data_IF_472541319641
#
_entry.id   IF_472541319641
#
_cell.length_a   1.000
_cell.length_b   1.000
_cell.length_c   1.000
_cell.angle_alpha   90.00
_cell.angle_beta   90.00
_cell.angle_gamma   90.00
#
_symmetry.space_group_name_H-M   'P 1'
#
loop_
_entity.id
_entity.type
_entity.pdbx_description
1 polymer ?
#
# COMPACT_ATOMS: atom_id res chain seq x y z
N UNK A 1 15.52 -33.70 56.14
CA UNK A 1 14.23 -33.64 55.64
C UNK A 1 13.89 -32.57 55.81
N UNK A 2 13.15 -32.46 54.20
CA UNK A 2 12.03 -33.25 53.48
C UNK A 2 12.34 -32.76 52.14
N UNK A 3 11.95 -33.73 51.33
CA UNK A 3 12.15 -34.05 49.53
C UNK A 3 11.10 -33.32 48.96
N UNK A 4 11.42 -33.01 47.21
CA UNK A 4 11.02 -33.22 46.27
C UNK A 4 9.38 -32.23 46.39
N UNK A 5 9.33 -31.68 45.05
CA UNK A 5 9.05 -31.84 43.72
C UNK A 5 9.01 -31.28 43.03
N UNK A 6 9.74 -31.03 41.78
CA UNK A 6 8.77 -29.78 40.58
C UNK A 6 7.50 -29.99 39.98
N UNK A 7 7.28 -28.28 39.92
CA UNK A 7 5.51 -28.47 38.98
C UNK A 7 6.26 -27.52 38.17
N UNK A 8 6.78 -27.43 36.97
CA UNK A 8 5.93 -26.55 35.97
C UNK A 8 4.72 -26.45 35.70
N UNK A 9 4.31 -24.71 36.12
CA UNK A 9 2.61 -24.71 35.87
C UNK A 9 3.09 -23.52 34.97
N UNK A 10 3.05 -23.90 33.77
CA UNK A 10 2.07 -23.04 32.36
C UNK A 10 0.81 -23.60 32.97
N UNK A 11 0.07 -22.77 33.08
CA UNK A 11 -1.46 -22.12 32.33
C UNK A 11 -2.09 -21.45 33.36
N UNK A 12 -1.53 -20.05 32.63
CA UNK A 12 -2.62 -18.82 32.98
C UNK A 12 -3.44 -18.92 30.97
N UNK A 13 -4.27 -19.40 31.33
CA UNK A 13 -5.32 -19.56 29.57
C UNK A 13 -5.60 -17.65 30.02
N UNK A 14 -5.08 -16.78 29.65
CA UNK A 14 -5.64 -15.30 28.82
C UNK A 14 -6.88 -15.25 27.93
N UNK A 15 -7.78 -15.82 27.85
CA UNK A 15 -8.86 -15.73 27.06
C UNK A 15 -9.20 -14.09 27.13
N UNK A 16 -8.05 -13.60 26.99
CA UNK A 16 -7.75 -12.33 26.58
C UNK A 16 -8.37 -12.01 25.10
N UNK A 17 -9.42 -11.64 23.94
CA UNK A 17 -9.09 -10.99 23.24
C UNK A 17 -8.09 -11.21 22.30
N UNK A 18 -7.29 -11.57 20.99
CA UNK A 18 -6.45 -11.38 21.09
C UNK A 18 -6.67 -10.02 20.08
N UNK A 19 -5.97 -8.77 21.21
CA UNK A 19 -6.24 -7.75 20.48
C UNK A 19 -5.51 -7.72 19.12
N UNK A 20 -6.70 -7.52 17.99
CA UNK A 20 -6.22 -8.32 16.68
C UNK A 20 -5.06 -7.06 16.32
N UNK A 21 -4.29 -7.72 15.44
CA UNK A 21 -2.83 -6.58 15.39
C UNK A 21 -3.96 -5.14 14.50
N UNK A 22 -2.82 -4.31 13.92
CA UNK A 22 -3.40 -3.32 13.00
C UNK A 22 -3.73 -3.88 11.86
N UNK A 23 -5.11 -4.22 11.61
CA UNK A 23 -5.47 -4.59 10.10
C UNK A 23 -5.82 -3.37 9.30
N UNK A 24 -6.11 -4.17 8.00
CA UNK A 24 -6.82 -3.67 6.77
C UNK A 24 -7.52 -4.40 6.03
N UNK A 25 -9.37 -4.22 5.79
CA UNK A 25 -9.54 -5.02 5.23
C UNK A 25 -9.27 -4.20 3.49
N UNK A 26 -9.51 -4.97 2.28
CA UNK A 26 -9.81 -4.64 0.69
C UNK A 26 -10.85 -4.81 0.57
N UNK A 27 -11.91 -3.96 0.54
CA UNK A 27 -13.45 -3.40 0.55
C UNK A 27 -13.79 -4.32 -1.35
N UNK A 28 -12.70 -4.53 -1.39
CA UNK A 28 -12.97 -5.09 -2.82
C UNK A 28 -14.04 -4.19 -4.14
N UNK A 29 -13.51 -2.66 -3.60
CA UNK A 29 -14.30 -1.78 -4.59
C UNK A 29 -13.35 -0.61 -4.74
N UNK A 30 -13.51 0.78 -5.07
CA UNK A 30 -12.65 1.55 -6.09
C UNK A 30 -12.77 1.57 -7.15
N UNK A 31 -11.58 2.80 -8.01
CA UNK A 31 -11.64 3.01 -9.26
C UNK A 31 -11.04 2.59 -9.83
N UNK A 32 -10.90 0.97 -10.69
CA UNK A 32 -9.80 1.07 -11.07
C UNK A 32 -10.09 0.26 -13.01
N UNK A 33 -9.32 0.47 -13.60
CA UNK A 33 -9.15 -0.10 -15.06
C UNK A 33 -8.32 -1.50 -14.80
N UNK A 34 -7.84 -2.10 -16.21
CA UNK A 34 -7.05 -3.12 -16.16
C UNK A 34 -5.60 -2.66 -17.49
N UNK A 35 -4.62 -3.03 -17.15
CA UNK A 35 -3.33 -2.27 -17.19
C UNK A 35 -2.70 -4.10 -18.40
N UNK A 36 -1.69 -4.00 -19.37
CA UNK A 36 -1.38 -5.18 -19.48
C UNK A 36 0.21 -4.82 -18.99
N UNK A 37 1.05 -5.27 -17.84
CA UNK A 37 2.49 -5.43 -17.58
C UNK A 37 2.77 -6.22 -18.39
N UNK A 38 3.94 -6.10 -19.26
CA UNK A 38 5.11 -7.48 -19.58
C UNK A 38 5.09 -8.11 -18.32
N UNK A 39 5.56 -9.33 -18.55
CA UNK A 39 6.07 -10.43 -17.32
C UNK A 39 5.08 -10.68 -16.41
N UNK A 40 3.97 -9.58 -16.06
CA UNK A 40 3.29 -10.12 -14.81
C UNK A 40 1.71 -10.64 -15.62
N UNK A 41 1.35 -9.76 -16.51
CA UNK A 41 0.08 -10.36 -17.16
C UNK A 41 -0.72 -8.97 -17.24
N UNK A 42 -1.88 -9.36 -17.03
CA UNK A 42 -3.14 -7.96 -17.22
C UNK A 42 -3.37 -8.23 -15.54
N UNK A 43 -3.11 -7.06 -15.03
CA UNK A 43 -3.52 -6.53 -13.58
C UNK A 43 -4.56 -5.73 -13.47
N UNK A 44 -5.25 -5.44 -12.40
CA UNK A 44 -6.40 -4.03 -11.92
C UNK A 44 -5.28 -2.92 -11.56
N UNK A 45 -5.79 -2.06 -12.25
CA UNK A 45 -4.82 -0.39 -12.18
C UNK A 45 -5.85 0.33 -11.41
N UNK A 46 -5.97 1.07 -10.76
CA UNK A 46 -6.61 2.43 -10.16
C UNK A 46 -7.01 2.29 -8.70
N UNK A 47 -7.57 2.97 -8.02
CA UNK A 47 -7.55 3.26 -6.99
C UNK A 47 -8.47 1.98 -6.07
N UNK A 48 -7.93 1.53 -4.68
CA UNK A 48 -8.40 0.43 -4.37
C UNK A 48 -9.37 1.35 -3.02
N UNK A 49 -10.45 0.90 -2.49
CA UNK A 49 -11.10 0.99 -1.30
C UNK A 49 -10.73 0.18 0.23
N UNK A 50 -10.31 0.75 1.29
CA UNK A 50 -9.84 0.13 2.26
C UNK A 50 -10.07 0.63 3.46
N UNK A 51 -10.31 -0.85 4.45
CA UNK A 51 -10.88 -0.64 6.03
C UNK A 51 -9.89 -0.64 6.57
N UNK A 52 -9.23 0.62 7.48
CA UNK A 52 -8.46 0.38 8.47
C UNK A 52 -8.93 0.01 10.03
N UNK A 53 -8.02 -0.49 10.88
CA UNK A 53 -8.46 -1.07 12.03
C UNK A 53 -7.55 -0.89 13.02
N UNK A 54 -7.38 0.09 13.85
CA UNK A 54 -6.46 -0.17 14.81
C UNK A 54 -4.65 0.01 14.53
N UNK A 55 -4.83 0.68 13.27
CA UNK A 55 -3.20 1.64 12.89
C UNK A 55 -2.66 2.49 12.92
N UNK A 56 -1.65 2.20 14.32
CA UNK A 56 -0.77 3.19 14.90
C UNK A 56 -1.02 4.73 13.62
N UNK A 57 -1.23 5.51 14.07
CA UNK A 57 -0.67 6.93 13.66
C UNK A 57 -1.89 7.03 11.89
N UNK A 58 -3.10 6.22 11.80
CA UNK A 58 -4.03 6.64 10.88
C UNK A 58 -5.35 6.53 11.56
N UNK A 59 -6.45 7.16 10.79
CA UNK A 59 -7.58 7.23 11.89
C UNK A 59 -8.32 5.69 11.24
N UNK A 60 -9.39 5.27 12.04
CA UNK A 60 -9.82 3.99 12.03
C UNK A 60 -11.06 4.87 10.66
N UNK A 61 -11.31 3.82 9.79
CA UNK A 61 -12.52 3.96 8.83
C UNK A 61 -11.47 3.73 7.55
N UNK A 62 -12.66 4.09 6.15
CA UNK A 62 -12.46 4.00 4.73
C UNK A 62 -11.44 4.69 4.33
N UNK A 63 -10.35 4.65 3.46
CA UNK A 63 -9.61 5.16 2.77
C UNK A 63 -9.27 4.32 1.67
N UNK A 64 -9.16 5.48 0.74
CA UNK A 64 -8.49 4.96 -0.55
C UNK A 64 -7.28 5.14 -0.90
N UNK A 65 -6.57 3.82 -1.41
CA UNK A 65 -4.83 3.61 -1.89
C UNK A 65 -4.79 3.19 -2.95
N UNK A 66 -3.33 2.99 -3.33
CA UNK A 66 -3.01 2.68 -4.50
C UNK A 66 -1.80 1.05 -4.00
N UNK A 67 -1.83 0.08 -5.07
CA UNK A 67 -0.57 -0.37 -4.82
C UNK A 67 0.60 0.47 -5.58
N UNK A 68 2.07 -0.31 -4.42
CA UNK A 68 2.95 0.23 -5.08
C UNK A 68 4.05 -0.76 -5.88
N UNK A 69 3.42 -2.07 -5.93
CA UNK A 69 4.19 -2.99 -6.41
C UNK A 69 3.20 -3.55 -7.52
N UNK A 70 3.71 -3.86 -8.75
CA UNK A 70 3.38 -3.94 -9.77
C UNK A 70 2.81 -5.72 -10.05
N UNK A 71 3.56 -6.43 -9.26
CA UNK A 71 3.76 -7.64 -9.31
C UNK A 71 2.91 -8.55 -7.65
N UNK A 72 2.49 -7.30 -7.08
CA UNK A 72 2.17 -7.74 -5.87
C UNK A 72 0.17 -7.58 -5.97
N UNK A 73 -0.25 -8.56 -5.19
CA UNK A 73 -1.76 -9.03 -4.79
C UNK A 73 -2.35 -8.55 -3.84
N UNK A 74 -3.87 -8.48 -3.89
CA UNK A 74 -4.76 -8.55 -2.52
C UNK A 74 -6.04 -8.70 -3.14
N UNK A 75 -7.09 -9.57 -1.94
CA UNK A 75 -7.89 -10.23 -2.41
C UNK A 75 -8.68 -9.15 -2.10
N UNK A 76 -9.87 -9.00 -2.42
CA UNK A 76 -11.00 -8.81 -2.16
C UNK A 76 -11.92 -9.49 -0.85
N UNK A 77 -12.28 -8.83 -0.28
CA UNK A 77 -12.97 -8.84 1.72
C UNK A 77 -11.88 -9.59 2.31
N UNK A 78 -10.51 -9.50 2.00
CA UNK A 78 -9.47 -10.25 2.39
C UNK A 78 -8.94 -9.46 3.59
N UNK A 79 -9.18 -9.68 4.76
CA UNK A 79 -8.49 -9.07 5.96
C UNK A 79 -6.74 -9.44 5.96
N UNK A 80 -6.16 -8.24 6.10
CA UNK A 80 -4.14 -8.21 6.68
C UNK A 80 -3.98 -7.54 7.59
N UNK A 81 -3.13 -8.21 8.14
CA UNK A 81 -2.20 -7.41 8.82
C UNK A 81 -1.30 -6.30 8.42
N UNK A 82 -1.42 -5.20 9.15
CA UNK A 82 -1.05 -3.99 7.99
C UNK A 82 0.37 -3.07 9.40
N UNK A 83 1.69 -3.08 8.62
CA UNK A 83 2.56 -2.07 9.24
C UNK A 83 2.72 -0.99 7.87
N UNK A 84 2.83 0.18 8.76
CA UNK A 84 3.30 1.06 8.30
C UNK A 84 4.83 1.81 8.33
N UNK A 85 5.19 1.96 6.85
CA UNK A 85 7.05 1.65 6.62
C UNK A 85 7.30 3.00 5.43
N UNK A 86 8.74 3.78 5.87
CA UNK A 86 9.03 4.28 5.01
C UNK A 86 9.44 3.48 3.11
N UNK A 87 8.92 2.69 3.53
CA UNK A 87 9.57 1.58 2.29
C UNK A 87 8.49 0.38 2.11
N UNK A 88 8.69 -0.30 0.90
CA UNK A 88 7.64 -1.74 0.76
C UNK A 88 9.15 -2.16 1.25
N UNK A 89 8.78 -3.56 1.87
CA UNK A 89 9.86 -3.89 3.13
C UNK A 89 10.01 -5.45 2.02
N UNK A 90 9.55 -5.47 1.00
CA UNK A 90 10.02 -7.14 0.08
C UNK A 90 10.99 -6.57 -1.36
N UNK A 91 9.72 -5.44 -1.56
CA UNK A 91 10.29 -4.75 -2.60
C UNK A 91 9.32 -5.64 -3.96
N UNK A 92 9.51 -4.96 -5.03
CA UNK A 92 8.44 -5.78 -6.30
C UNK A 92 9.73 -6.28 -7.35
N UNK A 93 9.48 -5.33 -8.58
CA UNK A 93 10.28 -5.48 -9.87
C UNK A 93 11.74 -4.87 -9.95
N UNK A 94 11.28 -3.39 -9.72
CA UNK A 94 12.15 -2.51 -9.71
C UNK A 94 12.33 -1.56 -8.47
N UNK A 95 12.88 -0.48 -8.05
CA UNK A 95 13.63 0.08 -6.36
C UNK A 95 14.41 -0.02 -5.73
N UNK A 96 13.88 -1.27 -5.45
CA UNK A 96 15.00 -2.26 -4.21
C UNK A 96 14.13 -3.34 -3.53
N UNK A 97 15.38 -3.70 -2.01
CA UNK A 97 15.23 -4.64 -1.30
C UNK A 97 15.59 -3.62 0.02
N UNK A 98 15.14 -3.05 1.09
CA UNK A 98 13.82 -2.58 0.35
C UNK A 98 13.93 -1.40 -0.51
N UNK A 99 12.36 -1.85 -1.10
CA UNK A 99 12.33 -0.32 -2.01
C UNK A 99 11.52 1.07 -1.54
N UNK A 100 12.30 2.05 -1.02
CA UNK A 100 11.82 3.07 -0.42
C UNK A 100 11.06 3.79 -1.23
N UNK A 101 9.61 4.22 -0.84
CA UNK A 101 9.00 5.36 -1.32
C UNK A 101 9.69 6.70 -1.85
N UNK A 102 9.24 6.50 -3.21
CA UNK A 102 9.74 8.11 -4.02
C UNK A 102 8.85 9.57 -3.51
N UNK A 103 9.87 10.29 -3.17
CA UNK A 103 8.84 11.63 -3.13
C UNK A 103 7.79 12.00 -4.00
N UNK A 104 8.12 11.86 -5.10
CA UNK A 104 7.50 11.87 -6.80
C UNK A 104 6.19 11.25 -5.97
N UNK A 105 6.08 10.34 -5.87
CA UNK A 105 4.97 9.17 -5.57
C UNK A 105 3.75 9.25 -4.59
N UNK A 106 4.72 9.73 -3.78
CA UNK A 106 4.34 10.40 -2.18
C UNK A 106 3.49 12.01 -2.60
N UNK A 107 4.12 12.94 -3.01
CA UNK A 107 3.29 13.55 -3.72
C UNK A 107 1.86 13.52 -4.48
N UNK A 108 2.15 12.26 -5.54
CA UNK A 108 1.05 12.07 -6.15
C UNK A 108 0.17 11.60 -5.39
N UNK A 109 0.52 10.79 -4.54
CA UNK A 109 -0.85 10.08 -3.63
C UNK A 109 -1.85 11.36 -2.81
N UNK A 110 -0.58 12.15 -1.89
CA UNK A 110 -1.42 13.31 -1.73
C UNK A 110 -1.94 14.61 -2.49
N UNK A 111 -1.87 14.39 -3.74
CA UNK A 111 -2.75 15.31 -4.60
C UNK A 111 -4.21 14.53 -5.20
N UNK A 112 -3.80 12.97 -5.10
CA UNK A 112 -5.65 12.31 -5.17
C UNK A 112 -6.13 12.47 -4.47
N UNK A 113 -5.55 12.51 -2.96
CA UNK A 113 -6.31 12.64 -2.16
C UNK A 113 -6.95 14.52 -1.79
N UNK A 114 -6.54 15.14 -2.38
CA UNK A 114 -7.08 16.83 -2.62
C UNK A 114 -8.23 16.55 -3.50
N UNK A 115 -7.92 15.31 -4.63
CA UNK A 115 -9.10 15.31 -5.68
C UNK A 115 -9.92 15.02 -5.22
N UNK A 116 -10.60 14.08 -4.46
CA UNK A 116 -11.57 13.40 -3.86
C UNK A 116 -12.02 12.41 -4.61
N UNK A 117 -13.56 12.02 -4.75
CA UNK A 117 -13.87 11.35 -5.65
C UNK A 117 -13.55 11.24 -7.28
N UNK A 118 -13.26 10.76 -7.60
CA UNK A 118 -12.91 10.60 -9.28
C UNK A 118 -13.13 9.46 -10.24
N UNK A 119 -13.14 9.31 -11.37
CA UNK A 119 -13.40 8.56 -12.17
C UNK A 119 -12.29 7.18 -12.01
N UNK A 120 -12.34 5.88 -12.40
CA UNK A 120 -11.99 4.70 -13.04
C UNK A 120 -10.44 5.20 -13.86
N UNK A 121 -10.58 6.66 -15.33
CA UNK A 121 -9.55 6.73 -15.87
C UNK A 121 -8.54 7.40 -15.29
N UNK A 122 -8.89 8.25 -14.07
CA UNK A 122 -8.06 9.33 -13.46
C UNK A 122 -7.34 8.37 -12.63
N UNK A 123 -7.97 7.29 -11.85
CA UNK A 123 -7.39 6.52 -10.84
C UNK A 123 -6.10 5.99 -11.80
N UNK A 124 -6.59 5.30 -12.77
CA UNK A 124 -5.47 4.69 -13.29
C UNK A 124 -4.64 5.01 -13.89
N UNK A 125 -4.46 6.65 -14.52
CA UNK A 125 -3.50 7.30 -14.69
C UNK A 125 -2.36 7.08 -13.29
N UNK A 126 -3.11 7.52 -12.08
CA UNK A 126 -2.36 7.58 -10.81
C UNK A 126 -1.65 6.17 -11.05
N UNK A 127 -2.33 5.54 -11.30
CA UNK A 127 -1.79 3.74 -10.59
C UNK A 127 -0.50 3.87 -11.90
N UNK A 128 -0.97 4.37 -12.81
CA UNK A 128 0.58 4.12 -14.01
C UNK A 128 1.48 4.80 -13.58
N UNK A 129 1.24 6.02 -13.17
CA UNK A 129 2.75 6.90 -12.80
C UNK A 129 2.96 6.45 -11.44
N UNK A 130 2.55 6.31 -10.30
CA UNK A 130 3.03 5.59 -9.31
C UNK A 130 3.83 4.71 -9.63
N UNK A 131 3.41 3.63 -10.43
CA UNK A 131 4.57 2.14 -10.83
C UNK A 131 5.67 2.65 -12.13
N UNK A 132 5.28 3.91 -12.80
CA UNK A 132 6.81 4.41 -13.28
C UNK A 132 7.62 4.91 -12.40
N UNK A 133 7.43 5.50 -11.84
CA UNK A 133 8.17 6.15 -10.77
C UNK A 133 8.86 5.14 -9.69
N UNK A 134 8.38 4.46 -9.33
CA UNK A 134 8.55 3.48 -8.32
C UNK A 134 9.44 2.23 -9.36
N UNK A 135 9.30 2.39 -10.57
CA UNK A 135 10.11 1.33 -11.24
C UNK A 135 9.28 -0.06 -11.55
N UNK A 136 8.48 0.15 -11.60
CA UNK A 136 7.64 -0.99 -11.73
C UNK A 136 7.21 -1.62 -12.89
N UNK A 137 7.02 -0.42 -13.37
CA UNK A 137 6.57 -0.18 -15.12
C UNK A 137 7.80 0.20 -15.99
N UNK A 138 7.61 0.38 -17.30
CA UNK A 138 8.33 1.44 -18.41
C UNK A 138 7.40 2.32 -19.24
N UNK A 139 8.10 3.01 -20.33
CA UNK A 139 7.24 3.83 -21.02
C UNK A 139 6.29 3.77 -21.72
N UNK A 140 6.49 2.45 -22.67
CA UNK A 140 5.37 2.13 -23.45
C UNK A 140 3.79 1.27 -22.79
N UNK A 141 3.84 1.54 -21.34
CA UNK A 141 2.63 1.43 -20.71
C UNK A 141 2.15 2.52 -20.03
N UNK A 142 2.70 3.58 -20.55
CA UNK A 142 2.44 4.77 -20.03
C UNK A 142 0.78 5.53 -20.44
N UNK A 143 -0.02 6.42 -20.12
CA UNK A 143 -1.22 7.15 -20.50
C UNK A 143 -0.68 8.17 -20.95
N UNK A 144 -1.20 9.54 -21.67
CA UNK A 144 -1.01 10.62 -22.01
C UNK A 144 -1.31 11.25 -20.54
N UNK A 145 -2.37 10.99 -19.66
CA UNK A 145 -2.27 11.28 -18.43
C UNK A 145 -1.27 11.09 -17.31
N UNK A 146 -0.79 9.67 -17.43
CA UNK A 146 0.19 9.26 -16.04
C UNK A 146 1.46 9.97 -16.55
N UNK A 147 1.66 10.33 -17.89
CA UNK A 147 3.09 11.53 -17.98
C UNK A 147 2.97 12.57 -17.79
N UNK A 148 1.83 13.03 -17.85
CA UNK A 148 1.45 14.76 -16.97
C UNK A 148 1.20 14.29 -15.65
N UNK A 149 0.95 13.46 -14.90
CA UNK A 149 1.34 13.36 -13.44
C UNK A 149 2.48 12.94 -13.15
N UNK A 150 3.39 12.20 -13.86
CA UNK A 150 4.96 12.18 -13.63
C UNK A 150 5.23 13.57 -13.81
N UNK A 151 5.31 14.15 -14.71
CA UNK A 151 5.75 15.71 -15.21
C UNK A 151 6.09 16.38 -13.82
N UNK A 152 4.11 16.95 -13.29
CA UNK A 152 3.27 17.60 -12.30
C UNK A 152 4.16 17.02 -10.96
N UNK A 153 4.70 15.84 -10.67
CA UNK A 153 5.57 15.13 -9.50
C UNK A 153 6.80 15.71 -9.35
N UNK A 154 7.52 15.22 -10.71
CA UNK A 154 8.76 16.29 -11.15
C UNK A 154 9.13 17.06 -10.70
N UNK A 155 8.02 18.15 -10.87
CA UNK A 155 8.50 19.57 -10.92
C UNK A 155 8.41 19.64 -9.47
N UNK A 156 7.14 19.32 -8.47
CA UNK A 156 6.77 19.86 -7.68
C UNK A 156 7.83 19.32 -6.33
N UNK A 157 8.76 17.97 -6.27
CA UNK A 157 9.44 17.98 -6.39
C UNK A 157 11.50 18.29 -6.15
N UNK A 158 11.30 18.67 -7.42
CA UNK A 158 12.27 19.68 -7.94
C UNK A 158 11.90 21.47 -7.46
N UNK A 159 10.74 21.72 -6.93
CA UNK A 159 10.55 23.06 -6.32
C UNK A 159 10.99 23.11 -4.99
N UNK A 160 10.72 21.75 -4.46
CA UNK A 160 11.60 21.72 -3.01
C UNK A 160 10.32 20.61 -2.22
N UNK A 161 9.55 20.57 -2.79
CA UNK A 161 8.70 19.95 -2.31
C UNK A 161 9.37 18.49 -1.72
N UNK A 162 9.03 17.62 -0.12
CA UNK A 162 9.70 16.56 -0.04
C UNK A 162 8.62 16.18 0.91
N UNK A 163 8.50 14.36 0.87
CA UNK A 163 7.51 13.76 1.74
C UNK A 163 7.81 13.87 3.45
N UNK A 164 6.98 14.21 4.28
CA UNK A 164 6.79 14.06 5.41
C UNK A 164 6.26 13.22 6.44
N UNK A 165 4.94 12.73 5.42
CA UNK A 165 4.04 12.08 6.05
C UNK A 165 3.55 11.16 5.23
N UNK A 166 3.32 10.40 4.40
CA UNK A 166 2.94 9.46 3.28
C UNK A 166 3.78 8.47 3.73
N UNK A 167 3.37 7.16 3.90
CA UNK A 167 3.95 5.83 4.40
C UNK A 167 3.55 4.93 3.33
N UNK A 168 4.00 3.88 3.22
CA UNK A 168 4.05 2.54 2.39
C UNK A 168 3.17 1.28 3.71
N UNK A 169 2.62 1.21 3.12
CA UNK A 169 1.25 0.29 3.79
C UNK A 169 1.68 -1.28 3.44
N UNK A 170 2.70 -2.11 4.05
CA UNK A 170 2.73 -3.35 3.77
C UNK A 170 1.83 -4.27 4.56
N UNK A 171 1.21 -5.31 3.75
CA UNK A 171 0.35 -5.93 4.43
C UNK A 171 0.58 -7.53 4.36
N UNK A 172 0.22 -8.58 5.41
CA UNK A 172 0.66 -9.83 5.73
C UNK A 172 -0.72 -10.32 5.40
N UNK A 173 -0.79 -11.76 5.10
CA UNK A 173 -2.18 -12.72 5.42
C UNK A 173 -1.88 -13.05 6.82
N UNK A 174 -3.59 -12.62 7.25
CA UNK A 174 -3.86 -12.88 8.74
C UNK A 174 -3.09 -14.32 9.19
N UNK A 175 -2.65 -14.66 10.13
CA UNK A 175 -2.21 -16.32 10.25
C UNK A 175 -3.52 -16.82 11.47
#
# INVERSE_FOLDING_TARGET
MRNLVLTTMLVICVTGAVQAGPTVTFLGTGNAGTAHIPGVGWVYAGEMEYLANGIDGVADGQFDSFCIEANEYVHRNSVYDAVLNTEAVQGGFGGGNPDPLSDQTAWLYNNYLDLGNNSGTVAMDYQLAIWYLEEEISNPQLTDGANALIADAEYAVNEGWSNTTIKVLNLYEEG
#
